data_IF_339334914816
#
_entry.id   IF_339334914816
#
_cell.length_a   1.000
_cell.length_b   1.000
_cell.length_c   1.000
_cell.angle_alpha   90.00
_cell.angle_beta   90.00
_cell.angle_gamma   90.00
#
_symmetry.space_group_name_H-M   'P 1'
#
loop_
_entity.id
_entity.type
_entity.pdbx_description
1 polymer ?
#
# COMPACT_ATOMS: atom_id res chain seq x y z
N UNK A 1 62.97 10.51 -4.76
CA UNK A 1 62.61 10.77 -5.79
C UNK A 1 62.00 10.05 -7.08
N UNK A 2 60.56 10.28 -7.41
CA UNK A 2 59.79 9.55 -8.90
C UNK A 2 59.03 8.15 -8.37
N UNK A 3 57.64 8.75 -8.02
CA UNK A 3 56.55 9.02 -8.31
C UNK A 3 55.55 7.68 -8.95
N UNK A 4 54.55 8.19 -7.64
CA UNK A 4 52.94 7.36 -8.20
C UNK A 4 52.58 7.31 -9.56
N UNK A 5 51.95 6.44 -10.09
CA UNK A 5 50.97 6.36 -11.42
C UNK A 5 50.05 5.05 -11.18
N UNK A 6 48.80 5.51 -10.44
CA UNK A 6 47.76 4.87 -10.01
C UNK A 6 46.57 5.27 -11.38
N UNK A 7 46.48 4.22 -12.15
CA UNK A 7 45.64 4.50 -12.95
C UNK A 7 43.98 4.44 -12.45
N UNK A 8 43.17 5.23 -12.05
CA UNK A 8 41.97 5.59 -12.20
C UNK A 8 41.21 5.91 -13.93
N UNK A 9 40.40 4.57 -14.39
CA UNK A 9 39.72 5.19 -15.33
C UNK A 9 38.71 5.67 -14.87
N UNK A 10 38.28 7.21 -14.60
CA UNK A 10 37.04 7.92 -15.21
C UNK A 10 36.31 7.41 -15.62
N UNK A 11 35.13 6.31 -15.41
CA UNK A 11 34.34 6.77 -16.51
C UNK A 11 33.00 6.44 -15.75
N UNK A 12 32.52 7.72 -14.88
CA UNK A 12 30.68 7.65 -15.04
C UNK A 12 30.74 9.27 -14.68
N UNK A 13 30.48 9.83 -15.96
CA UNK A 13 30.07 11.70 -15.93
C UNK A 13 28.68 11.59 -15.36
N UNK A 14 28.57 12.08 -14.28
CA UNK A 14 27.74 12.65 -13.91
C UNK A 14 27.25 13.87 -14.11
N UNK A 15 25.80 13.81 -15.35
CA UNK A 15 24.92 14.22 -15.56
C UNK A 15 24.33 15.20 -14.13
N UNK A 16 24.79 16.13 -13.75
CA UNK A 16 23.41 16.44 -12.69
C UNK A 16 22.47 16.87 -13.45
N UNK A 17 21.27 15.82 -13.68
CA UNK A 17 19.70 15.72 -13.45
C UNK A 17 19.33 16.62 -12.39
N UNK A 18 19.21 17.69 -12.20
CA UNK A 18 18.52 18.85 -11.66
C UNK A 18 17.14 18.85 -12.77
N UNK A 19 16.64 17.89 -13.07
CA UNK A 19 15.02 17.95 -13.63
C UNK A 19 14.28 18.22 -12.54
N UNK A 20 14.18 19.78 -11.88
CA UNK A 20 12.61 20.08 -11.26
C UNK A 20 11.80 18.79 -12.01
N UNK A 21 11.48 18.16 -11.03
CA UNK A 21 9.84 17.55 -10.90
C UNK A 21 8.84 18.12 -11.00
N UNK A 22 8.05 19.32 -11.60
CA UNK A 22 6.87 19.64 -11.74
C UNK A 22 6.24 18.69 -11.74
N UNK A 23 5.70 17.89 -10.21
CA UNK A 23 4.47 17.07 -10.40
C UNK A 23 3.45 18.20 -11.26
N UNK A 24 3.38 18.27 -12.54
CA UNK A 24 1.97 18.89 -13.33
C UNK A 24 1.18 17.76 -12.88
N UNK A 25 0.15 18.48 -12.20
CA UNK A 25 -0.93 17.67 -12.30
C UNK A 25 -1.53 17.11 -13.36
N UNK A 26 -1.65 15.99 -13.67
CA UNK A 26 -3.03 15.78 -14.91
C UNK A 26 -4.21 16.18 -14.84
N UNK A 27 -4.73 17.39 -15.41
CA UNK A 27 -5.84 17.65 -15.05
C UNK A 27 -6.74 16.44 -15.23
N UNK A 28 -7.62 16.23 -14.60
CA UNK A 28 -8.61 14.63 -14.35
C UNK A 28 -9.10 15.08 -15.47
N UNK A 29 -10.02 16.86 -15.89
CA UNK A 29 -10.94 16.92 -17.30
C UNK A 29 -9.58 16.24 -18.64
N UNK A 30 -8.47 16.23 -18.57
CA UNK A 30 -7.84 15.87 -19.84
C UNK A 30 -8.06 14.33 -20.60
N UNK A 31 -8.46 13.80 -19.42
CA UNK A 31 -8.72 12.09 -20.00
C UNK A 31 -10.31 11.98 -19.90
N UNK A 32 -11.18 12.81 -19.23
CA UNK A 32 -12.69 12.80 -19.21
C UNK A 32 -13.44 12.80 -20.74
N UNK A 33 -12.62 13.52 -21.60
CA UNK A 33 -12.73 13.74 -23.16
C UNK A 33 -12.11 12.23 -24.09
N UNK A 34 -11.17 11.68 -23.51
CA UNK A 34 -10.50 11.09 -24.46
C UNK A 34 -11.22 9.64 -24.48
N UNK A 35 -11.37 9.34 -26.03
CA UNK A 35 -11.89 8.08 -26.46
C UNK A 35 -10.74 6.80 -26.44
N UNK A 36 -10.93 5.88 -25.69
CA UNK A 36 -10.20 5.02 -25.50
C UNK A 36 -10.59 3.70 -26.68
N UNK A 37 -11.53 3.66 -26.95
CA UNK A 37 -11.75 2.87 -28.14
C UNK A 37 -11.51 2.79 -28.86
N UNK A 38 -10.28 4.17 -29.67
CA UNK A 38 -9.46 3.88 -30.36
C UNK A 38 -8.17 3.06 -30.27
N UNK A 39 -8.11 3.04 -29.43
CA UNK A 39 -6.75 2.51 -28.39
C UNK A 39 -6.78 0.89 -28.42
N UNK A 40 -8.00 0.20 -28.69
CA UNK A 40 -8.39 -0.65 -28.41
C UNK A 40 -8.45 -1.44 -30.25
N UNK A 41 -8.39 -3.00 -30.42
CA UNK A 41 -8.71 -3.31 -31.67
C UNK A 41 -10.00 -3.70 -31.46
N UNK A 42 -10.74 -4.25 -32.62
CA UNK A 42 -12.01 -3.98 -32.95
C UNK A 42 -12.41 -5.33 -32.59
N UNK A 43 -11.79 -5.92 -31.28
CA UNK A 43 -12.00 -6.96 -30.27
C UNK A 43 -13.23 -6.55 -29.47
N UNK A 44 -13.65 -7.63 -29.23
CA UNK A 44 -14.83 -7.70 -28.21
C UNK A 44 -14.42 -7.44 -26.68
N UNK A 45 -15.17 -6.59 -25.62
CA UNK A 45 -14.74 -6.14 -24.38
C UNK A 45 -15.27 -6.52 -23.94
N UNK A 46 -15.62 -7.79 -23.06
CA UNK A 46 -16.77 -7.65 -22.16
C UNK A 46 -16.95 -7.52 -20.67
N UNK A 47 -16.09 -6.94 -20.05
CA UNK A 47 -15.82 -5.90 -19.02
C UNK A 47 -14.84 -4.74 -18.89
N UNK A 48 -14.93 -3.54 -18.14
CA UNK A 48 -13.72 -2.28 -17.87
C UNK A 48 -13.94 -2.50 -16.65
N UNK A 49 -12.82 -2.11 -16.07
CA UNK A 49 -12.40 -1.95 -15.12
C UNK A 49 -11.41 -0.57 -14.60
N UNK A 50 -12.56 0.24 -13.72
CA UNK A 50 -12.16 1.22 -13.43
C UNK A 50 -11.10 1.73 -12.01
N UNK A 51 -9.55 1.76 -12.48
CA UNK A 51 -9.21 1.59 -10.76
C UNK A 51 -8.28 2.96 -11.03
N UNK A 52 -9.08 4.02 -9.56
CA UNK A 52 -8.79 5.04 -9.53
C UNK A 52 -10.06 5.83 -9.63
N UNK A 53 -10.44 7.24 -9.27
CA UNK A 53 -11.24 8.55 -9.83
C UNK A 53 -11.21 8.46 -11.08
N UNK A 54 -9.78 9.35 -11.47
CA UNK A 54 -9.33 9.51 -13.39
C UNK A 54 -10.15 8.42 -13.97
N UNK A 55 -10.18 7.47 -13.61
CA UNK A 55 -10.47 6.28 -14.80
C UNK A 55 -12.03 6.11 -15.10
N UNK A 56 -12.62 6.66 -13.61
CA UNK A 56 -14.23 6.74 -13.91
C UNK A 56 -14.73 6.51 -15.24
N UNK A 57 -14.88 8.28 -15.48
CA UNK A 57 -15.55 8.46 -16.28
C UNK A 57 -15.16 8.10 -17.53
N UNK A 58 -13.76 7.75 -18.21
CA UNK A 58 -13.16 7.06 -19.38
C UNK A 58 -13.68 5.66 -19.37
N UNK A 59 -14.32 5.32 -18.51
CA UNK A 59 -14.24 3.40 -18.01
C UNK A 59 -15.76 3.56 -18.72
N UNK A 60 -16.29 3.93 -17.87
CA UNK A 60 -17.84 4.40 -18.37
C UNK A 60 -18.28 4.49 -19.85
N UNK A 61 -17.57 5.43 -20.54
CA UNK A 61 -17.88 6.06 -21.69
C UNK A 61 -17.48 4.27 -22.71
N UNK A 62 -15.84 4.03 -22.17
CA UNK A 62 -15.53 2.80 -23.10
C UNK A 62 -16.35 1.52 -22.64
N UNK A 63 -17.25 1.17 -21.69
CA UNK A 63 -18.53 0.34 -21.53
C UNK A 63 -18.90 0.49 -22.65
N UNK A 64 -19.91 1.89 -22.41
CA UNK A 64 -20.86 1.98 -23.54
C UNK A 64 -21.26 1.95 -24.75
N UNK A 65 -19.53 2.24 -25.09
CA UNK A 65 -19.10 2.12 -26.79
C UNK A 65 -19.09 0.62 -26.94
N UNK A 66 -18.83 -0.12 -25.97
CA UNK A 66 -18.00 -1.30 -26.27
C UNK A 66 -19.28 -2.65 -25.59
N UNK A 67 -20.65 -2.34 -25.38
CA UNK A 67 -21.80 -3.13 -24.74
C UNK A 67 -21.38 -4.01 -23.51
N UNK A 68 -20.26 -3.40 -22.33
CA UNK A 68 -19.74 -4.01 -21.82
C UNK A 68 -19.84 -4.21 -20.41
N UNK A 69 -19.62 -4.92 -19.13
CA UNK A 69 -19.90 -4.34 -18.41
C UNK A 69 -18.63 -3.00 -17.61
N UNK A 70 -19.15 -2.65 -16.60
CA UNK A 70 -18.55 -1.67 -15.70
C UNK A 70 -18.04 -1.70 -14.41
N UNK A 71 -16.90 -2.13 -14.04
CA UNK A 71 -16.69 -2.04 -12.73
C UNK A 71 -15.75 -1.36 -11.86
N UNK A 72 -15.93 -0.51 -10.85
CA UNK A 72 -15.31 0.35 -10.54
C UNK A 72 -14.61 -0.36 -9.29
N UNK A 73 -13.04 -0.12 -9.32
CA UNK A 73 -12.17 -0.34 -7.50
C UNK A 73 -12.07 0.73 -7.20
N UNK A 74 -12.32 1.02 -6.16
CA UNK A 74 -12.19 2.52 -5.13
C UNK A 74 -11.35 2.04 -3.66
N UNK A 75 -9.83 3.04 -3.61
CA UNK A 75 -9.25 2.60 -2.23
C UNK A 75 -9.37 4.16 -1.28
N UNK A 76 -10.56 5.21 -2.12
CA UNK A 76 -10.71 6.12 -1.18
C UNK A 76 -11.66 6.67 -1.76
N UNK A 77 -12.33 7.55 -0.49
CA UNK A 77 -13.57 8.38 -0.78
C UNK A 77 -13.91 9.44 -2.06
N UNK A 78 -14.73 9.32 -2.98
CA UNK A 78 -14.45 10.10 -4.12
C UNK A 78 -14.94 11.36 -3.96
N UNK A 79 -15.18 12.40 -4.55
CA UNK A 79 -16.16 13.97 -4.66
C UNK A 79 -17.29 14.13 -4.71
N UNK A 80 -18.24 14.38 -3.63
CA UNK A 80 -19.56 13.92 -3.52
C UNK A 80 -20.90 14.19 -4.45
N UNK A 81 -19.81 15.04 -5.73
CA UNK A 81 -21.08 16.15 -6.40
C UNK A 81 -20.52 15.41 -7.88
N UNK A 82 -19.74 14.58 -8.27
CA UNK A 82 -19.27 14.28 -9.64
C UNK A 82 -19.21 13.35 -9.93
N UNK A 83 -19.04 12.46 -9.24
CA UNK A 83 -19.44 10.67 -9.72
C UNK A 83 -20.88 10.10 -9.82
N UNK A 84 -21.24 10.98 -9.06
CA UNK A 84 -22.53 10.42 -8.17
C UNK A 84 -23.70 9.57 -9.09
N UNK A 85 -23.66 10.57 -10.51
CA UNK A 85 -24.60 9.52 -10.80
C UNK A 85 -24.18 8.09 -12.01
N UNK A 86 -22.84 8.62 -12.05
CA UNK A 86 -22.14 7.48 -12.98
C UNK A 86 -21.59 6.15 -12.72
N UNK A 87 -21.46 6.19 -11.16
CA UNK A 87 -21.77 5.19 -10.26
C UNK A 87 -22.68 4.41 -9.79
N UNK A 88 -24.32 5.12 -9.81
CA UNK A 88 -25.50 4.62 -9.91
C UNK A 88 -25.95 3.59 -11.22
N UNK A 89 -25.36 3.54 -12.23
CA UNK A 89 -25.10 3.14 -13.45
C UNK A 89 -24.15 1.89 -13.60
N UNK A 90 -23.33 2.07 -13.12
CA UNK A 90 -22.25 0.69 -13.07
C UNK A 90 -22.67 -0.66 -12.55
N UNK A 91 -21.94 -1.71 -13.04
CA UNK A 91 -22.46 -3.09 -12.75
C UNK A 91 -21.87 -3.07 -11.62
N UNK A 92 -20.53 -3.24 -11.16
CA UNK A 92 -19.82 -3.22 -9.41
C UNK A 92 -19.16 -2.34 -8.80
N UNK A 93 -19.57 -2.08 -7.76
CA UNK A 93 -18.35 -1.48 -7.42
C UNK A 93 -17.66 -2.32 -5.86
N UNK A 94 -16.34 -1.77 -6.26
CA UNK A 94 -15.40 -2.57 -4.95
C UNK A 94 -14.98 -1.68 -4.01
N UNK A 95 -14.92 -1.55 -2.88
CA UNK A 95 -14.60 -0.40 -1.82
C UNK A 95 -13.44 -1.18 -1.13
N UNK A 96 -11.76 -0.75 -1.14
CA UNK A 96 -10.77 -1.48 -0.08
C UNK A 96 -11.21 -1.50 1.40
N UNK A 97 -12.59 -0.72 2.07
CA UNK A 97 -12.66 -1.03 3.47
C UNK A 97 -14.17 -0.49 3.41
N UNK A 98 -14.92 -1.74 5.39
CA UNK A 98 -16.35 -1.30 5.33
C UNK A 98 -16.52 0.33 4.95
N UNK A 99 -15.69 1.04 5.78
CA UNK A 99 -16.04 2.42 6.45
C UNK A 99 -16.43 3.16 4.71
N UNK A 100 -15.61 3.23 4.26
CA UNK A 100 -15.98 3.54 2.78
C UNK A 100 -17.11 3.19 1.90
N UNK A 101 -17.38 1.64 2.12
CA UNK A 101 -18.53 0.69 1.16
C UNK A 101 -19.78 1.30 2.24
N UNK A 102 -19.73 1.38 3.35
CA UNK A 102 -20.99 2.02 4.23
C UNK A 102 -21.14 3.38 3.75
N UNK A 103 -20.52 4.31 3.39
CA UNK A 103 -20.38 5.65 3.37
C UNK A 103 -21.05 5.44 1.68
N UNK A 104 -20.63 4.90 1.19
CA UNK A 104 -21.17 4.59 -0.70
C UNK A 104 -21.99 4.04 -0.66
N UNK A 105 -22.60 2.76 0.51
CA UNK A 105 -23.97 2.26 0.03
C UNK A 105 -25.19 3.31 0.38
N UNK A 106 -25.16 4.00 1.39
CA UNK A 106 -26.09 4.91 1.87
C UNK A 106 -26.40 5.77 0.99
N UNK A 107 -25.33 6.57 -0.08
CA UNK A 107 -24.80 7.51 -0.86
C UNK A 107 -26.05 6.53 -1.87
N UNK A 108 -25.39 5.88 -2.73
CA UNK A 108 -26.05 4.92 -4.09
C UNK A 108 -27.39 3.92 -3.90
N UNK A 109 -27.84 3.98 -2.55
CA UNK A 109 -28.66 3.24 -2.57
C UNK A 109 -28.31 1.98 -2.74
N UNK A 110 -27.43 1.33 -2.92
CA UNK A 110 -27.03 -0.49 -3.42
C UNK A 110 -25.97 -0.75 -2.86
N UNK A 111 -25.64 -2.39 -2.65
CA UNK A 111 -24.81 -3.10 -2.16
C UNK A 111 -23.49 -2.44 -2.64
N UNK A 112 -22.56 -2.77 -2.25
CA UNK A 112 -21.18 -2.29 -2.13
C UNK A 112 -20.09 -3.27 -1.90
N UNK A 113 -19.07 -3.99 -2.48
CA UNK A 113 -18.52 -5.36 -2.52
C UNK A 113 -16.75 -4.71 -1.80
N UNK A 114 -16.99 -5.17 -0.22
CA UNK A 114 -15.87 -4.60 -0.13
C UNK A 114 -14.77 -5.81 -0.57
N UNK A 115 -13.45 -5.52 -1.01
CA UNK A 115 -12.36 -6.26 -1.90
C UNK A 115 -10.65 -5.49 -0.91
N UNK A 116 -10.39 -6.02 0.04
CA UNK A 116 -8.96 -5.36 0.57
C UNK A 116 -7.99 -5.49 -0.43
N UNK A 117 -6.99 -4.32 0.03
CA UNK A 117 -5.72 -4.37 -0.84
C UNK A 117 -4.87 -5.55 -0.35
N UNK A 118 -5.11 -6.71 0.15
CA UNK A 118 -3.66 -7.45 0.70
C UNK A 118 -3.00 -8.17 -0.61
N UNK A 119 -1.40 -8.29 -0.43
CA UNK A 119 -0.76 -8.51 -1.19
C UNK A 119 -0.46 -10.12 -0.61
N UNK A 120 -0.74 -11.36 -2.09
CA UNK A 120 0.00 -12.36 -1.44
C UNK A 120 1.20 -12.45 -1.20
N UNK A 121 2.27 -12.99 0.15
CA UNK A 121 3.14 -13.09 1.03
C UNK A 121 3.30 -14.40 -0.18
N UNK A 122 4.83 -14.34 -0.61
CA UNK A 122 5.27 -15.47 -0.92
C UNK A 122 6.37 -16.23 0.15
N UNK A 123 6.29 -17.54 0.71
CA UNK A 123 7.17 -18.23 1.55
C UNK A 123 8.83 -17.92 1.41
N UNK A 124 9.17 -16.70 0.96
CA UNK A 124 10.84 -17.37 1.20
C UNK A 124 11.39 -17.61 2.78
N UNK A 125 12.59 -18.83 2.39
CA UNK A 125 13.13 -19.58 3.40
C UNK A 125 14.59 -18.57 3.44
N UNK A 126 14.65 -17.33 3.10
CA UNK A 126 15.96 -16.23 3.47
C UNK A 126 15.22 -15.17 3.73
N UNK A 127 15.84 -14.71 5.01
CA UNK A 127 15.27 -13.33 5.89
C UNK A 127 16.50 -12.28 6.09
N UNK A 128 16.51 -11.52 6.44
CA UNK A 128 17.05 -10.25 6.71
C UNK A 128 16.45 -10.06 8.44
N UNK A 129 17.73 -10.27 8.99
CA UNK A 129 17.86 -10.11 10.48
C UNK A 129 18.03 -8.79 10.89
N UNK A 130 17.15 -7.90 11.46
CA UNK A 130 17.83 -7.13 12.08
C UNK A 130 18.53 -6.50 13.05
N UNK A 131 18.01 -7.64 13.96
CA UNK A 131 19.02 -7.57 15.39
C UNK A 131 20.75 -7.67 14.79
N UNK A 132 20.74 -8.62 14.07
CA UNK A 132 22.16 -8.98 13.78
C UNK A 132 23.02 -7.84 12.65
N UNK A 133 21.75 -7.24 11.74
CA UNK A 133 21.91 -6.11 10.86
C UNK A 133 23.01 -4.90 11.53
N UNK A 134 22.14 -4.30 12.92
CA UNK A 134 22.69 -3.73 13.76
C UNK A 134 23.51 -4.32 15.13
N UNK A 135 23.96 -5.13 15.15
CA UNK A 135 24.48 -5.59 16.27
C UNK A 135 23.83 -6.04 17.78
N UNK A 136 22.77 -5.57 17.54
CA UNK A 136 21.68 -5.40 18.49
C UNK A 136 21.83 -6.91 19.77
N UNK A 137 22.09 -6.89 21.22
CA UNK A 137 22.04 -8.04 21.98
C UNK A 137 20.47 -8.63 21.86
N UNK A 138 20.69 -9.81 22.39
CA UNK A 138 19.78 -10.53 21.98
C UNK A 138 17.80 -9.90 23.15
N UNK A 139 18.51 -9.43 24.28
CA UNK A 139 17.15 -8.99 25.19
C UNK A 139 17.22 -7.41 24.50
N UNK A 140 17.61 -6.71 23.78
CA UNK A 140 16.66 -5.55 22.89
C UNK A 140 15.14 -5.73 22.49
N UNK A 141 14.69 -5.13 22.59
CA UNK A 141 13.30 -4.95 22.59
C UNK A 141 13.23 -3.97 21.09
N UNK A 142 12.46 -4.16 20.21
CA UNK A 142 12.43 -3.78 18.72
C UNK A 142 11.07 -3.12 19.00
N UNK A 143 11.08 -1.99 18.65
CA UNK A 143 10.01 -1.03 18.01
C UNK A 143 10.07 -1.07 16.16
N UNK A 144 9.24 -1.02 15.38
CA UNK A 144 9.48 -1.23 13.83
C UNK A 144 8.20 0.28 13.40
N UNK A 145 9.17 0.68 12.75
CA UNK A 145 7.88 2.22 12.40
C UNK A 145 8.28 1.83 10.47
N UNK A 146 7.58 1.75 9.95
CA UNK A 146 7.38 1.79 8.22
C UNK A 146 7.18 3.34 8.03
N UNK A 147 8.42 4.11 7.45
CA UNK A 147 8.27 5.83 7.15
C UNK A 147 7.70 5.69 5.34
N UNK A 148 7.26 4.68 5.23
CA UNK A 148 6.82 4.53 3.61
C UNK A 148 4.67 5.25 3.81
N UNK A 149 5.47 6.89 3.84
CA UNK A 149 3.84 7.37 4.34
C UNK A 149 3.08 7.50 2.79
N UNK A 150 1.57 7.63 3.13
CA UNK A 150 0.77 7.83 2.15
C UNK A 150 0.04 9.19 2.66
N UNK A 151 0.61 10.03 1.78
CA UNK A 151 0.23 11.35 1.75
C UNK A 151 -1.28 11.91 1.49
N UNK A 152 -1.41 12.75 2.32
CA UNK A 152 -2.78 13.40 2.29
C UNK A 152 -2.73 14.40 0.98
N UNK A 153 -3.85 14.50 0.13
CA UNK A 153 -3.59 15.72 -1.08
C UNK A 153 -3.41 16.69 -0.07
N UNK A 154 -2.43 17.56 -0.94
CA UNK A 154 -2.08 18.97 -0.08
C UNK A 154 -0.47 19.02 1.08
N UNK A 155 -0.78 17.96 1.33
CA UNK A 155 0.65 17.70 2.21
C UNK A 155 1.84 17.67 2.00
N UNK A 156 3.20 18.16 2.54
CA UNK A 156 4.29 17.53 1.75
C UNK A 156 4.76 16.77 2.24
N UNK A 157 5.37 15.66 1.81
CA UNK A 157 5.94 14.34 2.33
C UNK A 157 6.88 15.15 3.49
N UNK A 158 7.51 15.64 3.02
CA UNK A 158 8.85 16.05 4.46
C UNK A 158 7.99 16.39 5.71
N UNK A 159 7.20 17.48 5.59
CA UNK A 159 6.40 17.72 6.63
C UNK A 159 5.81 16.72 7.69
N UNK A 160 4.99 16.01 7.39
CA UNK A 160 4.66 14.68 7.80
C UNK A 160 5.26 13.82 8.32
N UNK A 161 6.00 13.38 7.58
CA UNK A 161 7.42 12.68 8.06
C UNK A 161 8.30 13.40 9.30
N UNK A 162 8.77 14.41 9.11
CA UNK A 162 9.12 15.55 10.38
C UNK A 162 8.03 15.34 11.43
N UNK A 163 6.90 15.75 11.36
CA UNK A 163 6.09 15.15 12.90
C UNK A 163 6.16 14.65 13.39
N UNK A 164 5.79 12.50 12.45
CA UNK A 164 6.27 11.72 12.91
C UNK A 164 7.51 11.52 12.74
N UNK A 165 8.49 11.67 12.89
CA UNK A 165 10.06 12.04 13.81
C UNK A 165 10.19 12.57 15.11
N UNK A 166 9.80 13.65 15.10
CA UNK A 166 9.53 14.40 16.41
C UNK A 166 8.51 13.27 17.25
N UNK A 167 7.26 13.04 16.97
CA UNK A 167 6.60 12.33 18.12
C UNK A 167 7.09 11.11 18.34
N UNK A 168 7.38 10.33 17.84
CA UNK A 168 8.38 8.80 17.83
C UNK A 168 9.42 9.61 18.64
N UNK A 169 10.29 10.04 18.13
CA UNK A 169 11.65 10.88 19.96
C UNK A 169 10.83 11.18 21.01
N UNK A 170 10.12 11.82 20.96
CA UNK A 170 9.15 12.14 22.59
C UNK A 170 8.38 10.88 22.99
N UNK A 171 8.20 10.21 22.06
CA UNK A 171 8.13 8.60 22.63
C UNK A 171 9.13 7.78 23.12
N UNK A 172 10.27 7.75 22.50
CA UNK A 172 11.51 7.22 22.61
C UNK A 172 12.07 7.55 24.10
N UNK A 173 12.54 8.51 24.28
CA UNK A 173 12.68 9.48 25.17
C UNK A 173 12.08 8.77 26.31
N UNK A 174 11.04 8.61 26.46
CA UNK A 174 10.28 8.20 27.67
C UNK A 174 10.10 6.39 27.83
N UNK A 175 10.67 5.67 27.02
CA UNK A 175 10.86 4.55 26.88
C UNK A 175 12.15 3.65 27.64
N UNK A 176 12.71 2.58 28.29
CA UNK A 176 13.61 2.19 28.35
C UNK A 176 14.60 1.92 27.66
N UNK A 177 15.50 1.76 27.88
CA UNK A 177 17.26 2.18 26.91
C UNK A 177 17.41 0.95 26.30
N UNK A 178 16.83 -0.15 26.51
CA UNK A 178 16.86 -1.09 26.30
C UNK A 178 15.69 -1.67 24.82
N UNK A 179 15.14 -0.35 24.88
CA UNK A 179 13.92 -0.55 23.67
C UNK A 179 14.42 0.27 22.50
N UNK A 180 15.01 -0.18 21.18
CA UNK A 180 15.09 -0.07 20.47
C UNK A 180 14.01 0.53 19.23
N UNK A 181 14.32 1.31 18.05
CA UNK A 181 13.47 1.90 16.87
C UNK A 181 14.31 1.44 15.92
N UNK A 182 13.57 0.62 14.91
CA UNK A 182 13.88 0.28 13.76
C UNK A 182 12.67 1.04 12.78
N UNK A 183 13.67 2.38 12.14
CA UNK A 183 12.71 2.99 10.86
C UNK A 183 12.72 2.32 9.58
N UNK A 184 12.16 1.84 8.91
CA UNK A 184 11.96 1.35 7.74
C UNK A 184 11.63 2.33 6.55
N UNK A 185 12.50 1.83 5.52
CA UNK A 185 11.65 3.23 4.30
C UNK A 185 12.12 3.48 2.91
N UNK A 186 12.44 3.72 2.05
CA UNK A 186 13.01 4.31 0.86
C UNK A 186 14.45 4.91 0.76
N UNK A 187 14.76 5.14 -0.59
CA UNK A 187 16.06 5.63 -0.20
C UNK A 187 15.57 7.47 -0.41
N UNK A 188 14.57 7.82 -0.47
CA UNK A 188 13.88 9.02 -0.39
C UNK A 188 13.58 9.38 1.23
N UNK A 189 12.64 8.47 1.90
CA UNK A 189 12.54 8.53 3.12
C UNK A 189 14.00 8.13 4.06
N UNK A 190 14.86 8.07 3.28
CA UNK A 190 16.15 7.70 4.05
C UNK A 190 17.20 9.11 4.22
N UNK A 191 16.48 9.54 2.66
CA UNK A 191 17.42 11.12 2.79
C UNK A 191 16.66 12.51 3.74
N UNK A 192 15.51 12.39 3.78
CA UNK A 192 14.48 12.99 4.76
C UNK A 192 14.79 12.97 6.04
N UNK A 193 14.99 11.49 6.69
CA UNK A 193 15.33 10.96 7.69
C UNK A 193 17.05 11.45 8.17
N UNK A 194 17.70 11.47 7.43
CA UNK A 194 18.85 11.95 7.41
C UNK A 194 19.12 13.77 8.16
N UNK A 195 18.35 14.22 7.19
CA UNK A 195 17.67 15.51 7.20
C UNK A 195 17.24 16.15 8.64
N UNK A 196 16.74 15.19 9.28
CA UNK A 196 16.21 15.49 10.38
C UNK A 196 16.65 14.40 11.79
N UNK A 197 17.90 13.99 11.54
CA UNK A 197 18.38 13.04 12.99
C UNK A 197 18.71 13.51 14.24
N UNK A 198 18.86 14.68 14.05
CA UNK A 198 19.15 15.88 15.12
C UNK A 198 17.99 15.57 15.99
N UNK A 199 17.16 15.40 15.66
CA UNK A 199 15.60 15.52 16.63
C UNK A 199 16.15 13.89 17.37
N UNK A 200 16.23 12.96 17.50
CA UNK A 200 16.66 11.85 18.04
C UNK A 200 18.29 12.60 19.22
N UNK A 201 19.19 12.97 18.42
CA UNK A 201 19.74 13.52 19.72
C UNK A 201 19.31 14.49 20.75
N UNK A 202 18.03 15.30 20.38
CA UNK A 202 17.88 16.57 21.30
C UNK A 202 17.00 15.70 22.13
N UNK A 203 16.28 14.17 21.85
CA UNK A 203 15.45 13.55 22.93
C UNK A 203 16.16 12.24 23.55
N UNK A 204 17.93 12.58 23.40
CA UNK A 204 18.90 11.80 23.98
C UNK A 204 18.74 10.24 23.70
N UNK A 205 18.26 9.60 22.43
CA UNK A 205 17.81 8.20 21.86
C UNK A 205 18.31 8.06 20.72
N UNK A 206 19.49 8.97 20.04
CA UNK A 206 20.54 8.78 18.80
C UNK A 206 20.99 7.35 18.62
N UNK A 207 21.23 6.90 19.58
CA UNK A 207 21.90 5.74 19.64
C UNK A 207 20.59 4.65 19.76
N UNK A 208 19.97 4.59 20.47
CA UNK A 208 18.61 3.81 19.89
C UNK A 208 17.78 3.93 18.38
N UNK A 209 18.23 4.43 17.57
CA UNK A 209 17.60 4.86 16.51
C UNK A 209 18.26 4.15 15.24
N UNK A 210 17.48 2.89 14.54
CA UNK A 210 18.37 2.72 13.15
C UNK A 210 17.37 2.42 12.22
N UNK A 211 18.29 3.66 10.94
CA UNK A 211 16.89 3.75 9.76
C UNK A 211 17.42 2.36 8.40
N UNK A 212 16.87 1.23 8.56
CA UNK A 212 16.90 0.58 7.36
C UNK A 212 16.27 1.00 6.09
N UNK A 213 17.24 1.22 5.10
CA UNK A 213 16.80 1.36 3.38
C UNK A 213 16.50 0.05 2.95
N UNK A 214 15.24 0.21 2.37
CA UNK A 214 14.56 -1.14 1.08
C UNK A 214 15.28 -0.36 0.39
N UNK A 215 16.20 -1.95 -0.58
CA UNK A 215 16.65 -1.91 -1.23
C UNK A 215 15.85 -2.72 -2.75
N UNK A 216 16.96 -3.01 -3.38
CA UNK A 216 16.94 -4.61 -4.56
C UNK A 216 16.72 -5.77 -3.70
N UNK A 217 17.74 -5.77 -2.54
CA UNK A 217 17.48 -7.13 -1.89
C UNK A 217 16.69 -7.18 -1.07
N UNK A 218 16.36 -6.35 -0.37
CA UNK A 218 15.31 -6.52 0.58
C UNK A 218 13.64 -7.08 -0.62
N UNK A 219 13.43 -6.58 -1.36
CA UNK A 219 13.15 -7.20 -2.70
C UNK A 219 13.46 -8.74 -2.47
N UNK A 220 14.19 -9.76 -2.58
CA UNK A 220 14.40 -10.71 -3.05
C UNK A 220 14.36 -11.43 -1.22
N UNK A 221 14.93 -11.04 -0.24
CA UNK A 221 14.61 -11.38 1.27
C UNK A 221 14.17 -10.33 2.24
N UNK A 222 13.18 -10.86 2.22
CA UNK A 222 12.33 -10.13 3.24
C UNK A 222 12.72 -10.10 4.79
N UNK A 223 12.33 -8.74 5.81
CA UNK A 223 13.12 -8.27 6.97
C UNK A 223 12.18 -9.86 7.58
N UNK A 224 13.10 -10.07 8.54
CA UNK A 224 12.68 -11.02 9.39
C UNK A 224 11.95 -9.92 10.55
N UNK A 225 10.14 -10.18 10.98
CA UNK A 225 9.65 -9.70 12.10
C UNK A 225 9.32 -10.45 13.00
N UNK A 226 10.58 -11.95 13.46
CA UNK A 226 9.99 -13.08 14.41
C UNK A 226 10.62 -12.21 15.91
N UNK A 227 11.88 -11.40 15.04
CA UNK A 227 12.61 -10.71 16.23
C UNK A 227 12.22 -8.46 16.93
N UNK A 228 10.60 -8.92 15.80
CA UNK A 228 10.11 -7.65 16.20
C UNK A 228 9.26 -7.37 17.37
N UNK A 229 9.22 -6.97 18.51
CA UNK A 229 8.17 -6.92 19.56
C UNK A 229 6.85 -6.30 19.43
N UNK A 230 7.14 -4.73 18.31
CA UNK A 230 5.62 -3.94 18.27
C UNK A 230 6.06 -3.59 17.19
N UNK A 231 5.24 -3.03 16.09
CA UNK A 231 5.24 -2.02 15.15
C UNK A 231 4.32 -1.10 15.78
N UNK A 232 4.49 0.51 15.70
CA UNK A 232 3.83 1.46 14.80
C UNK A 232 3.51 2.02 13.83
N UNK A 233 1.69 2.13 13.75
CA UNK A 233 1.14 2.77 12.48
C UNK A 233 0.63 3.99 13.08
N UNK A 234 1.89 4.81 12.26
CA UNK A 234 1.37 6.17 12.57
C UNK A 234 0.50 6.69 11.11
N UNK A 235 -0.83 6.71 11.23
CA UNK A 235 -1.54 6.70 10.07
C UNK A 235 -2.31 8.12 10.20
N UNK A 236 -2.33 9.42 8.95
CA UNK A 236 -2.51 10.39 8.80
C UNK A 236 -4.17 10.75 8.46
N UNK A 237 -4.70 9.41 7.87
CA UNK A 237 -5.82 9.58 6.83
C UNK A 237 -7.03 8.50 7.65
N UNK A 238 -8.43 9.16 7.67
CA UNK A 238 -9.05 8.04 8.70
C UNK A 238 -10.39 7.20 7.80
N UNK A 239 -9.97 7.52 6.61
CA UNK A 239 -10.51 6.43 5.24
C UNK A 239 -9.71 5.59 4.43
N UNK A 240 -8.72 5.53 4.89
CA UNK A 240 -7.38 4.75 4.42
C UNK A 240 -7.44 3.49 5.31
N UNK A 241 -7.03 2.03 4.71
CA UNK A 241 -6.62 0.86 5.65
C UNK A 241 -5.05 1.18 5.44
N UNK A 242 -3.66 1.25 6.16
CA UNK A 242 -2.61 1.61 5.31
C UNK A 242 -2.25 -0.33 5.43
N UNK A 243 -1.63 -0.07 4.21
CA UNK A 243 -1.05 -1.50 3.69
C UNK A 243 0.62 -1.43 4.83
N UNK A 244 0.63 -0.98 5.36
CA UNK A 244 1.25 -1.76 6.78
C UNK A 244 0.71 -2.53 7.30
N UNK A 245 -0.44 -2.05 7.82
CA UNK A 245 -1.42 -3.15 8.55
C UNK A 245 -1.17 -4.25 7.73
N UNK A 246 -1.63 -4.26 7.22
CA UNK A 246 -1.42 -6.13 6.13
C UNK A 246 0.00 -6.70 6.41
N UNK A 247 1.02 -5.38 6.14
CA UNK A 247 2.16 -6.24 6.20
C UNK A 247 2.80 -6.73 7.68
N UNK A 248 2.49 -5.80 8.84
CA UNK A 248 2.28 -6.38 10.15
C UNK A 248 1.33 -7.66 10.18
N UNK A 249 0.28 -7.62 9.92
CA UNK A 249 -0.63 -8.85 10.54
C UNK A 249 0.02 -9.82 9.78
N UNK A 250 0.37 -10.22 8.92
CA UNK A 250 1.13 -10.93 8.17
C UNK A 250 2.26 -11.50 8.57
N UNK A 251 3.02 -10.58 9.28
CA UNK A 251 4.40 -11.33 9.85
C UNK A 251 3.88 -11.49 11.39
N UNK A 252 2.68 -11.85 11.98
CA UNK A 252 2.33 -11.94 12.97
C UNK A 252 3.02 -10.56 13.96
N UNK A 253 3.19 -9.42 14.01
CA UNK A 253 3.58 -8.59 14.78
C UNK A 253 2.42 -7.76 15.22
N UNK A 254 2.25 -7.56 16.43
CA UNK A 254 1.36 -6.32 17.36
C UNK A 254 1.76 -5.26 16.77
N UNK A 255 0.44 -4.44 17.22
CA UNK A 255 0.49 -2.76 16.74
C UNK A 255 -0.01 -2.05 17.63
N UNK A 256 0.67 -0.57 17.52
CA UNK A 256 -0.07 0.07 18.23
C UNK A 256 -0.21 1.78 17.28
N UNK A 257 -1.70 1.93 16.87
CA UNK A 257 -1.93 2.47 15.94
C UNK A 257 -2.94 3.52 16.28
N UNK A 258 -2.76 5.22 15.07
CA UNK A 258 -3.56 6.16 15.29
C UNK A 258 -4.94 5.47 14.84
N UNK A 259 -5.87 5.97 15.09
CA UNK A 259 -7.07 5.61 14.06
C UNK A 259 -6.93 5.79 12.40
N UNK A 260 -7.38 4.10 11.71
CA UNK A 260 -7.81 4.45 10.16
C UNK A 260 -8.77 3.54 9.67
N UNK A 261 -9.33 3.31 8.51
CA UNK A 261 -10.66 2.89 8.12
C UNK A 261 -10.70 1.17 8.48
N UNK A 262 -11.93 0.62 9.41
CA UNK A 262 -12.02 -0.53 10.14
C UNK A 262 -11.20 -0.71 11.22
N UNK A 263 -9.98 0.18 11.99
CA UNK A 263 -9.13 0.21 12.91
C UNK A 263 -9.37 -0.55 14.04
N UNK A 264 -10.93 -0.11 14.65
CA UNK A 264 -11.79 -0.60 15.51
C UNK A 264 -11.76 -2.20 15.30
N UNK A 265 -12.55 -2.72 14.31
CA UNK A 265 -12.47 -4.47 14.11
C UNK A 265 -11.22 -4.70 13.70
N UNK A 266 -10.76 -3.98 13.13
CA UNK A 266 -9.04 -5.07 12.49
C UNK A 266 -7.90 -4.98 13.54
N UNK A 267 -8.28 -4.48 14.30
CA UNK A 267 -7.11 -4.48 15.42
C UNK A 267 -7.40 -4.18 17.07
N UNK A 268 -8.57 -3.81 17.53
CA UNK A 268 -8.73 -3.49 18.98
C UNK A 268 -10.08 -4.77 18.95
N UNK A 269 -11.08 -5.05 18.22
CA UNK A 269 -12.05 -6.16 17.80
C UNK A 269 -11.11 -7.48 18.39
N UNK A 270 -10.06 -7.98 16.98
CA UNK A 270 -9.46 -8.82 17.05
C UNK A 270 -8.28 -8.85 18.15
N UNK A 271 -8.53 -8.01 19.16
CA UNK A 271 -7.18 -8.25 19.86
C UNK A 271 -5.67 -8.42 19.97
N UNK A 272 -5.19 -7.78 18.17
CA UNK A 272 -3.90 -7.80 18.56
C UNK A 272 -3.31 -7.03 18.23
N UNK A 273 -3.62 -5.60 19.48
CA UNK A 273 -3.12 -4.41 19.01
C UNK A 273 -4.18 -3.27 20.11
N UNK A 274 -3.31 -1.43 19.70
CA UNK A 274 -4.37 -1.55 20.71
C UNK A 274 -4.04 0.38 19.67
N UNK A 275 -5.02 1.13 19.27
CA UNK A 275 -5.79 2.14 18.72
C UNK A 275 -5.80 3.36 19.62
N UNK A 276 -4.99 4.58 19.25
CA UNK A 276 -5.10 5.95 20.24
C UNK A 276 -5.00 7.04 19.32
N UNK A 277 -6.48 7.70 19.43
CA UNK A 277 -7.13 8.71 18.85
C UNK A 277 -6.40 9.69 18.90
N UNK A 278 -5.42 9.86 19.31
CA UNK A 278 -4.70 11.98 19.81
C UNK A 278 -3.27 11.17 19.51
N UNK A 279 -2.00 12.21 18.92
CA UNK A 279 -0.71 12.04 19.09
C UNK A 279 -0.39 12.43 20.72
N UNK A 280 -1.02 12.07 21.85
CA UNK A 280 -0.81 12.16 23.45
C UNK A 280 0.61 11.15 23.99
N UNK A 281 1.49 11.43 23.52
CA UNK A 281 2.93 11.08 24.69
C UNK A 281 2.66 10.12 25.37
N UNK A 282 2.08 10.42 26.35
CA UNK A 282 2.18 9.69 27.91
C UNK A 282 1.47 8.32 27.53
N UNK A 283 0.08 8.48 26.71
CA UNK A 283 -0.88 7.30 26.32
C UNK A 283 0.35 6.60 25.71
N UNK A 284 0.51 7.10 24.20
CA UNK A 284 1.25 6.11 23.78
C UNK A 284 2.24 5.22 24.49
N UNK A 285 3.40 5.95 25.13
CA UNK A 285 4.19 5.40 26.26
C UNK A 285 3.69 4.11 27.07
N UNK A 286 2.94 4.69 27.63
CA UNK A 286 1.85 3.51 28.78
C UNK A 286 1.72 2.31 27.88
N UNK A 287 0.73 2.43 26.91
CA UNK A 287 0.50 1.64 25.87
C UNK A 287 1.62 0.59 25.45
N UNK A 288 2.55 1.51 24.69
CA UNK A 288 3.76 0.72 24.70
C UNK A 288 4.65 -0.14 25.87
N UNK A 289 4.73 0.37 26.98
CA UNK A 289 5.37 -0.18 28.25
C UNK A 289 4.53 -1.18 28.84
N UNK A 290 3.07 -1.39 28.54
CA UNK A 290 2.51 -2.57 28.91
C UNK A 290 2.48 -3.67 27.89
N UNK A 291 2.49 -3.16 26.47
CA UNK A 291 3.04 -4.66 25.72
C UNK A 291 4.08 -5.14 26.01
N UNK A 292 5.51 -4.33 26.25
CA UNK A 292 6.31 -4.84 26.12
C UNK A 292 6.78 -5.45 27.42
N UNK A 293 6.29 -5.10 28.49
CA UNK A 293 5.81 -5.90 29.79
C UNK A 293 4.67 -7.14 30.22
N UNK A 294 4.36 -6.91 29.08
CA UNK A 294 2.71 -8.13 28.79
C UNK A 294 3.95 -9.78 29.51
N UNK A 295 2.89 -10.37 30.00
CA UNK A 295 3.44 -11.79 30.36
C UNK A 295 3.45 -12.37 29.23
N UNK A 296 3.96 -13.62 29.00
CA UNK A 296 4.59 -14.54 28.07
C UNK A 296 3.20 -15.38 27.95
N UNK A 297 1.94 -15.79 29.05
CA UNK A 297 0.86 -15.78 28.57
C UNK A 297 -0.10 -14.76 27.78
N UNK A 298 0.29 -13.21 27.75
CA UNK A 298 -0.44 -12.08 27.39
C UNK A 298 0.46 -11.77 25.76
N UNK A 299 1.35 -12.47 25.58
CA UNK A 299 1.88 -12.36 24.47
C UNK A 299 1.59 -13.36 22.93
N UNK A 300 1.49 -14.44 23.74
CA UNK A 300 0.68 -15.55 23.24
C UNK A 300 -0.48 -16.04 22.62
N UNK A 301 -1.33 -15.29 24.05
CA UNK A 301 -2.23 -15.16 23.22
C UNK A 301 -2.82 -13.76 22.51
N UNK A 302 -2.08 -13.16 22.26
CA UNK A 302 -1.89 -11.97 21.16
C UNK A 302 -1.29 -12.20 20.00
N UNK A 303 -0.66 -13.79 19.88
CA UNK A 303 0.29 -13.83 18.51
C UNK A 303 -0.98 -15.05 18.19
N UNK A 304 -1.86 -16.14 18.77
CA UNK A 304 -2.73 -16.93 18.48
C UNK A 304 -3.93 -16.01 18.10
N UNK A 305 -4.15 -14.29 18.60
CA UNK A 305 -5.12 -13.86 17.77
C UNK A 305 -4.61 -12.83 16.51
N UNK A 306 -3.35 -12.65 16.15
CA UNK A 306 -3.11 -12.00 14.70
C UNK A 306 -2.74 -13.71 14.03
N UNK A 307 -2.82 -14.63 14.06
CA UNK A 307 -2.88 -15.87 13.41
C UNK A 307 -3.54 -15.71 12.83
N UNK A 308 -4.96 -16.31 13.71
CA UNK A 308 -6.71 -15.97 13.25
C UNK A 308 -7.12 -15.11 12.07
N UNK A 309 -6.91 -14.20 12.67
CA UNK A 309 -7.05 -12.65 11.56
C UNK A 309 -6.13 -12.80 10.48
N UNK A 310 -4.91 -13.54 10.20
CA UNK A 310 -3.98 -13.75 9.57
C UNK A 310 -4.34 -14.59 8.48
N UNK A 311 -5.39 -15.61 8.72
CA UNK A 311 -6.08 -16.62 8.17
C UNK A 311 -7.55 -16.33 7.65
N UNK A 312 -7.90 -15.01 8.42
CA UNK A 312 -9.48 -14.35 7.82
C UNK A 312 -9.10 -13.11 6.40
N UNK A 313 -8.07 -12.51 7.08
CA UNK A 313 -7.22 -11.44 5.83
C UNK A 313 -6.10 -12.01 5.25
N UNK A 314 -6.24 -12.43 4.55
CA UNK A 314 -4.88 -13.25 3.36
C UNK A 314 -5.30 -12.57 1.49
N UNK A 315 -4.05 -12.42 0.90
CA UNK A 315 -4.11 -11.74 -0.35
C UNK A 315 -4.78 -13.11 -1.44
N UNK A 316 -5.21 -14.35 -0.70
CA UNK A 316 -5.57 -15.39 -1.50
C UNK A 316 -6.95 -15.42 -1.70
N UNK A 317 -7.49 -15.55 -0.48
CA UNK A 317 -8.66 -15.56 0.11
C UNK A 317 -9.67 -13.88 -0.40
N UNK A 318 -9.07 -13.01 -0.09
CA UNK A 318 -9.29 -11.77 -1.02
C UNK A 318 -9.37 -11.50 -2.95
N UNK A 319 -8.17 -12.21 -3.26
CA UNK A 319 -7.97 -12.61 -4.56
C UNK A 319 -9.44 -13.20 -4.63
N UNK A 320 -9.80 -14.18 -4.16
CA UNK A 320 -10.79 -15.27 -4.66
C UNK A 320 -11.82 -14.32 -4.51
N UNK A 321 -12.27 -14.02 -3.49
CA UNK A 321 -13.39 -12.88 -2.89
C UNK A 321 -13.53 -12.08 -3.86
N UNK A 322 -12.78 -11.71 -4.90
CA UNK A 322 -12.49 -10.18 -6.08
C UNK A 322 -13.19 -11.15 -6.77
N UNK A 323 -12.70 -12.44 -7.64
CA UNK A 323 -12.32 -12.70 -8.42
C UNK A 323 -14.27 -13.32 -8.74
N UNK A 324 -14.25 -14.17 -7.61
CA UNK A 324 -15.93 -14.71 -7.55
C UNK A 324 -17.11 -13.83 -7.63
N UNK A 325 -16.77 -12.72 -6.87
CA UNK A 325 -17.74 -11.43 -7.25
C UNK A 325 -17.87 -11.21 -9.16
N UNK A 326 -16.74 -11.27 -9.82
CA UNK A 326 -16.40 -11.14 -10.95
C UNK A 326 -17.44 -11.87 -11.42
N UNK A 327 -17.42 -13.13 -11.31
CA UNK A 327 -17.67 -14.37 -11.91
C UNK A 327 -19.40 -14.26 -11.82
N UNK A 328 -19.62 -13.79 -10.09
CA UNK A 328 -20.94 -14.21 -9.89
C UNK A 328 -22.27 -13.00 -11.11
N UNK A 329 -21.28 -12.28 -11.36
CA UNK A 329 -22.00 -11.18 -12.05
C UNK A 329 -21.85 -11.66 -13.26
N UNK A 330 -20.78 -12.31 -14.38
CA UNK A 330 -21.05 -12.93 -15.64
C UNK A 330 -21.80 -14.04 -15.82
N UNK A 331 -21.66 -14.40 -14.56
CA UNK A 331 -22.94 -15.90 -14.43
C UNK A 331 -24.31 -15.58 -14.77
N UNK A 332 -24.46 -14.40 -14.38
CA UNK A 332 -26.18 -14.18 -15.38
C UNK A 332 -26.23 -14.42 -16.76
N UNK A 333 -24.76 -14.14 -17.61
CA UNK A 333 -24.93 -13.50 -19.14
C UNK A 333 -24.26 -14.98 -19.44
N UNK A 334 -24.93 -15.06 -20.68
CA UNK A 334 -24.37 -16.46 -21.46
C UNK A 334 -23.17 -16.54 -21.95
N UNK A 335 -21.82 -17.20 -20.96
CA UNK A 335 -20.86 -17.36 -20.86
C UNK A 335 -20.05 -17.13 -22.34
N UNK A 336 -19.56 -16.51 -22.78
CA UNK A 336 -18.90 -16.46 -24.08
C UNK A 336 -17.36 -17.13 -23.53
N UNK A 337 -16.55 -18.20 -24.30
CA UNK A 337 -15.66 -19.25 -23.95
C UNK A 337 -14.30 -18.30 -23.42
N UNK A 338 -14.25 -16.89 -23.95
CA UNK A 338 -13.12 -16.38 -24.01
C UNK A 338 -13.25 -15.07 -23.68
N UNK A 339 -13.66 -14.63 -22.18
CA UNK A 339 -14.02 -13.59 -21.63
C UNK A 339 -12.66 -12.04 -21.74
N UNK A 340 -12.90 -11.54 -21.98
CA UNK A 340 -11.38 -9.99 -22.40
C UNK A 340 -12.23 -8.58 -21.25
N UNK A 341 -11.04 -8.54 -20.53
CA UNK A 341 -11.13 -7.16 -19.57
C UNK A 341 -9.78 -6.38 -19.97
N UNK A 342 -10.75 -5.06 -19.78
CA UNK A 342 -9.82 -3.75 -20.36
C UNK A 342 -9.73 -3.16 -18.66
N UNK A 343 -8.36 -3.20 -18.39
CA UNK A 343 -8.43 -2.73 -16.79
C UNK A 343 -7.52 -0.85 -17.15
N UNK A 344 -8.47 -0.02 -16.83
CA UNK A 344 -8.01 1.72 -16.95
C UNK A 344 -7.73 1.96 -15.71
N UNK A 345 -6.44 2.65 -16.00
CA UNK A 345 -5.79 2.81 -14.39
C UNK A 345 -4.84 4.20 -14.88
N UNK A 346 -5.34 5.39 -14.89
CA UNK A 346 -4.96 6.89 -15.58
C UNK A 346 -4.34 7.57 -14.57
N UNK A 347 -3.18 6.89 -13.35
CA UNK A 347 -2.75 7.07 -12.46
C UNK A 347 -1.72 8.40 -12.92
N UNK A 348 -0.77 9.06 -12.14
CA UNK A 348 -0.11 10.07 -12.87
C UNK A 348 1.50 10.04 -12.52
N UNK A 349 2.13 8.37 -12.17
CA UNK A 349 3.41 8.26 -12.01
C UNK A 349 4.06 7.03 -12.21
N UNK A 350 2.71 6.09 -11.92
CA UNK A 350 3.18 4.59 -12.13
C UNK A 350 1.76 3.48 -12.19
N UNK A 351 1.67 2.33 -13.12
CA UNK A 351 0.83 1.43 -12.94
C UNK A 351 1.16 1.12 -11.22
N UNK A 352 -0.23 1.28 -10.67
CA UNK A 352 -0.44 0.98 -9.35
C UNK A 352 -0.17 -1.32 -9.20
N UNK A 353 0.39 -1.29 -8.04
CA UNK A 353 0.38 -2.61 -7.46
C UNK A 353 -0.94 -3.25 -7.33
N UNK A 354 -1.90 -2.62 -7.25
CA UNK A 354 -3.45 -3.24 -7.38
C UNK A 354 -3.86 -3.44 -9.05
N UNK A 355 -3.68 -2.63 -9.76
CA UNK A 355 -3.78 -2.97 -11.09
C UNK A 355 -3.21 -4.43 -11.54
N UNK A 356 -1.61 -3.94 -11.10
CA UNK A 356 -1.00 -5.49 -11.29
C UNK A 356 -1.17 -6.91 -10.88
N UNK A 357 -2.56 -6.62 -9.41
CA UNK A 357 -2.81 -7.64 -8.97
C UNK A 357 -4.14 -8.20 -9.72
N UNK A 358 -4.63 -7.35 -10.06
CA UNK A 358 -6.24 -7.46 -10.85
C UNK A 358 -5.90 -8.29 -12.11
N UNK A 359 -5.00 -7.47 -12.96
CA UNK A 359 -4.15 -8.27 -13.73
C UNK A 359 -4.11 -9.97 -13.93
N UNK A 360 -3.66 -10.01 -12.95
CA UNK A 360 -3.12 -11.90 -12.72
C UNK A 360 -4.39 -12.54 -11.91
N UNK A 361 -4.73 -11.76 -11.71
CA UNK A 361 -6.19 -12.79 -10.89
C UNK A 361 -7.09 -12.70 -11.81
N UNK A 362 -7.10 -11.80 -12.67
CA UNK A 362 -8.58 -12.33 -13.57
C UNK A 362 -7.55 -13.42 -15.20
N UNK A 363 -6.38 -13.00 -15.25
CA UNK A 363 -5.78 -14.35 -16.09
C UNK A 363 -5.56 -15.07 -15.44
N UNK A 364 -5.17 -15.64 -13.87
CA UNK A 364 -5.31 -16.54 -13.52
C UNK A 364 -6.73 -18.00 -13.68
N UNK A 365 -7.95 -16.72 -14.23
CA UNK A 365 -9.01 -17.75 -14.38
C UNK A 365 -9.36 -17.61 -15.61
N UNK A 366 -8.38 -17.49 -16.80
CA UNK A 366 -8.77 -17.40 -17.94
C UNK A 366 -9.06 -16.16 -18.80
N UNK A 367 -9.26 -15.20 -17.92
CA UNK A 367 -9.89 -14.19 -18.77
C UNK A 367 -8.40 -12.93 -19.33
N UNK A 368 -8.20 -12.87 -21.02
CA UNK A 368 -7.26 -11.96 -21.07
C UNK A 368 -7.42 -10.57 -20.75
N UNK A 369 -6.11 -10.18 -20.52
CA UNK A 369 -6.79 -8.45 -20.18
C UNK A 369 -5.87 -7.88 -20.76
N UNK A 370 -6.48 -5.97 -21.19
CA UNK A 370 -5.54 -5.35 -21.54
C UNK A 370 -5.58 -4.28 -20.34
N UNK A 371 -4.49 -3.71 -20.45
CA UNK A 371 -4.82 -2.34 -19.42
C UNK A 371 -3.83 -1.64 -19.90
N UNK A 372 -5.10 -0.16 -20.23
CA UNK A 372 -4.59 1.38 -20.26
C UNK A 372 -4.17 2.13 -19.42
N UNK A 373 -3.17 2.62 -19.61
CA UNK A 373 -2.49 3.51 -18.40
C UNK A 373 -1.53 4.49 -19.30
N UNK A 374 -1.31 5.87 -18.32
CA UNK A 374 -0.54 6.70 -19.15
C UNK A 374 0.77 6.56 -19.32
N UNK A 375 1.37 5.60 -18.30
CA UNK A 375 2.83 5.08 -18.18
C UNK A 375 3.16 3.58 -18.24
N UNK A 376 3.59 2.61 -19.12
CA UNK A 376 4.05 1.54 -19.29
C UNK A 376 5.05 1.01 -18.30
N UNK A 377 5.10 0.34 -18.21
CA UNK A 377 5.77 -0.50 -16.77
C UNK A 377 7.71 -0.46 -17.47
N UNK A 378 8.18 0.21 -16.46
CA UNK A 378 10.03 0.15 -17.18
C UNK A 378 10.68 -1.81 -16.91
N UNK A 379 9.98 -2.28 -16.54
CA UNK A 379 10.31 -3.97 -16.39
C UNK A 379 9.23 -4.81 -15.49
N UNK A 380 8.84 -5.49 -16.57
CA UNK A 380 8.51 -6.92 -15.98
C UNK A 380 9.00 -7.99 -17.27
N UNK A 381 9.76 -8.99 -16.50
CA UNK A 381 10.32 -10.14 -16.91
C UNK A 381 8.99 -11.13 -17.25
N UNK A 382 8.80 -12.46 -17.66
CA UNK A 382 8.33 -11.72 -19.33
C UNK A 382 7.06 -11.15 -19.01
N UNK A 383 6.41 -11.17 -20.56
CA UNK A 383 5.09 -10.86 -20.97
C UNK A 383 4.42 -12.01 -21.06
N UNK A 384 3.59 -12.35 -20.07
CA UNK A 384 2.85 -13.12 -20.20
C UNK A 384 1.11 -13.17 -21.31
N UNK A 385 1.77 -13.68 -21.93
CA UNK A 385 1.18 -13.28 -23.47
C UNK A 385 -0.28 -12.83 -23.15
N UNK A 386 -1.42 -12.87 -22.58
CA UNK A 386 -2.25 -12.57 -22.02
C UNK A 386 -2.80 -11.24 -21.22
N UNK A 387 -1.53 -10.44 -21.05
CA UNK A 387 -1.57 -9.69 -20.84
C UNK A 387 -0.96 -8.25 -21.39
N UNK A 388 -2.07 -7.48 -22.36
CA UNK A 388 -1.70 -6.43 -22.75
C UNK A 388 -1.61 -5.30 -22.36
N UNK A 389 -0.20 -4.70 -22.60
CA UNK A 389 -0.16 -3.19 -21.87
C UNK A 389 -0.23 -2.12 -22.90
N UNK A 390 -1.73 -1.49 -22.95
CA UNK A 390 -1.35 -0.18 -24.14
C UNK A 390 -1.54 0.85 -23.33
N UNK A 391 -0.38 1.84 -24.39
CA UNK A 391 -0.23 3.41 -23.37
C UNK A 391 -1.03 4.25 -24.47
N UNK A 392 -1.36 5.12 -23.29
CA UNK A 392 -2.74 6.24 -23.10
C UNK A 392 -1.77 7.44 -23.63
N UNK A 393 -1.34 8.02 -25.07
CA UNK A 393 -0.77 9.08 -25.11
C UNK A 393 -1.38 10.51 -25.88
#
# INVERSE_FOLDING_TARGET
MKKFGRHFLNIFGFGTFTKKNPTKNVDIEKFEKFDLSKLLNNEPIDMVIAINEPAITPSINLANIKDAFTIIDLDHPIDDNKFTNALKEVNLIFSANRQLATGLEKKLNRHIVISRHVKKNKSNTKYIDLKKVYHLIDDTQIIVFDANIQHSYGESPNDIFKQKLVFIAQILENLPRYVHLIITGGVTEKNIFKQYENIFEKHNCSTRVHFYTENLASFKYPLDFDNVDLALLLNTQNYYTPVQYYKYLSKEVPMISTEFADSNQLVTSANIGEIINNQDVEQWVTKIKKHLNASLTEKEKIKTNLQTQKKQINGSLEAKHFVNSIENMLTNCEKTQNLKACIVDLSNNKISDRTHNISYMLMEHGINVCVLTPFLPLSHTPLSHNIEYIKVS
#
